data_IF_922768904557
#
_entry.id   IF_922768904557
#
_cell.length_a   1.000
_cell.length_b   1.000
_cell.length_c   1.000
_cell.angle_alpha   90.00
_cell.angle_beta   90.00
_cell.angle_gamma   90.00
#
_symmetry.space_group_name_H-M   'P 1'
#
loop_
_entity.id
_entity.type
_entity.pdbx_description
1 polymer ?
#
# COMPACT_ATOMS: atom_id res chain seq x y z
N UNK A 1 -13.54 10.08 -17.94
CA UNK A 1 -13.91 10.48 -15.74
C UNK A 1 -13.55 9.10 -15.72
N UNK A 2 -13.44 9.42 -14.30
CA UNK A 2 -13.23 7.90 -13.48
C UNK A 2 -14.20 7.11 -13.37
N UNK A 3 -14.40 5.93 -13.16
CA UNK A 3 -15.65 5.04 -13.53
C UNK A 3 -15.78 4.67 -12.13
N UNK A 4 -17.09 4.13 -11.50
CA UNK A 4 -16.84 3.42 -10.42
C UNK A 4 -16.31 1.91 -10.43
N UNK A 5 -16.03 1.08 -9.57
CA UNK A 5 -15.20 0.20 -10.17
C UNK A 5 -15.23 -1.16 -8.71
N UNK A 6 -16.21 -1.81 -8.59
CA UNK A 6 -16.11 -2.37 -7.39
C UNK A 6 -15.73 -4.03 -7.62
N UNK A 7 -14.30 -4.40 -8.58
CA UNK A 7 -14.12 -5.42 -9.24
C UNK A 7 -13.49 -6.24 -7.45
N UNK A 8 -13.39 -6.91 -7.37
CA UNK A 8 -13.10 -7.91 -6.11
C UNK A 8 -11.53 -7.94 -5.87
N UNK A 9 -10.99 -7.27 -6.63
CA UNK A 9 -8.98 -7.63 -6.65
C UNK A 9 -9.05 -6.14 -7.14
N UNK A 10 -8.45 -5.66 -8.00
CA UNK A 10 -8.30 -4.67 -8.97
C UNK A 10 -9.28 -3.75 -8.52
N UNK A 11 -9.43 -3.15 -7.90
CA UNK A 11 -10.65 -2.12 -7.32
C UNK A 11 -10.61 -0.89 -7.36
N UNK A 12 -11.36 -0.24 -7.43
CA UNK A 12 -11.32 1.44 -7.84
C UNK A 12 -10.03 1.94 -6.43
N UNK A 13 -9.53 2.76 -6.81
CA UNK A 13 -8.43 3.90 -6.43
C UNK A 13 -8.51 5.30 -6.30
N UNK A 14 -8.27 5.75 -5.16
CA UNK A 14 -8.67 7.21 -5.43
C UNK A 14 -7.26 8.12 -6.41
N UNK A 15 -7.57 8.94 -7.24
CA UNK A 15 -6.55 9.31 -7.80
C UNK A 15 -5.21 9.38 -6.94
N UNK A 16 -5.36 10.20 -5.94
CA UNK A 16 -4.12 10.48 -5.18
C UNK A 16 -3.27 9.03 -4.77
N UNK A 17 -3.93 7.93 -4.80
CA UNK A 17 -3.05 6.91 -4.58
C UNK A 17 -2.37 6.23 -6.07
N UNK A 18 -3.08 6.60 -7.16
CA UNK A 18 -2.67 6.31 -8.21
C UNK A 18 -1.59 6.77 -8.87
N UNK A 19 -1.49 8.44 -8.55
CA UNK A 19 -0.43 9.35 -8.49
C UNK A 19 0.65 8.77 -7.76
N UNK A 20 0.89 8.94 -6.52
CA UNK A 20 1.37 8.18 -5.53
C UNK A 20 2.44 6.80 -6.00
N UNK A 21 1.35 5.75 -6.76
CA UNK A 21 1.74 4.62 -7.06
C UNK A 21 2.84 5.12 -8.19
N UNK A 22 2.48 5.56 -9.23
CA UNK A 22 3.27 6.41 -10.53
C UNK A 22 4.64 6.51 -10.14
N UNK A 23 4.51 7.48 -9.49
CA UNK A 23 5.76 8.25 -8.63
C UNK A 23 6.93 6.90 -8.20
N UNK A 24 6.06 6.17 -7.64
CA UNK A 24 6.75 5.18 -6.95
C UNK A 24 7.58 3.94 -7.64
N UNK A 25 6.91 4.04 -8.85
CA UNK A 25 7.50 3.17 -9.78
C UNK A 25 8.73 3.83 -10.92
N UNK A 26 8.38 5.18 -10.97
CA UNK A 26 9.46 6.03 -11.31
C UNK A 26 10.74 5.67 -10.00
N UNK A 27 10.65 6.09 -9.18
CA UNK A 27 11.40 6.76 -8.04
C UNK A 27 10.95 6.22 -6.25
N UNK A 28 10.92 5.07 -5.83
CA UNK A 28 11.00 4.45 -5.14
C UNK A 28 11.42 5.35 -4.06
N UNK A 29 10.93 5.88 -2.37
CA UNK A 29 11.52 6.04 -1.40
C UNK A 29 12.61 7.32 -2.03
N UNK A 30 13.37 7.87 -2.92
CA UNK A 30 14.64 8.43 -3.12
C UNK A 30 15.76 7.46 -3.17
N UNK A 31 15.62 5.84 -3.64
CA UNK A 31 16.39 4.95 -3.42
C UNK A 31 16.90 5.08 -4.77
N UNK A 32 16.42 5.74 -5.92
CA UNK A 32 17.03 5.61 -7.41
C UNK A 32 16.40 4.61 -8.44
N UNK A 33 15.21 3.52 -7.41
CA UNK A 33 15.34 2.14 -7.89
C UNK A 33 13.45 2.58 -8.08
N UNK A 34 13.12 1.97 -8.99
CA UNK A 34 11.27 1.70 -8.97
C UNK A 34 10.90 0.73 -7.78
N UNK A 35 9.78 0.77 -7.63
CA UNK A 35 8.91 0.04 -6.55
C UNK A 35 9.10 -1.66 -7.51
N UNK A 36 9.03 -1.41 -8.56
CA UNK A 36 9.26 -2.80 -9.51
C UNK A 36 10.75 -3.59 -8.63
N UNK A 37 11.66 -3.48 -8.56
CA UNK A 37 13.02 -3.22 -8.46
C UNK A 37 13.11 -3.66 -7.16
N UNK A 38 12.54 -3.26 -6.25
CA UNK A 38 12.81 -3.13 -4.53
C UNK A 38 12.74 -4.29 -4.15
N UNK A 39 13.26 -4.95 -3.36
CA UNK A 39 12.76 -6.45 -2.37
C UNK A 39 12.17 -6.36 -1.27
N UNK A 40 10.37 -7.12 -1.54
CA UNK A 40 9.73 -6.34 -0.21
C UNK A 40 10.80 -7.28 0.81
N UNK A 41 11.61 -8.06 1.33
CA UNK A 41 12.31 -7.85 2.15
C UNK A 41 13.26 -6.54 2.89
N UNK A 42 13.53 -5.77 1.53
CA UNK A 42 14.35 -4.67 2.20
C UNK A 42 13.98 -3.34 3.32
N UNK A 43 14.21 -2.93 3.32
CA UNK A 43 14.27 -1.91 4.70
C UNK A 43 13.21 -0.54 4.13
N UNK A 44 13.13 -0.84 3.06
CA UNK A 44 12.67 0.51 2.11
C UNK A 44 11.22 0.19 1.91
N UNK A 45 11.12 -0.92 1.37
CA UNK A 45 9.70 -1.71 1.84
C UNK A 45 9.21 -2.20 3.35
N UNK A 46 9.78 -2.54 4.21
CA UNK A 46 9.62 -2.86 5.50
C UNK A 46 8.80 -1.39 5.69
N UNK A 47 9.43 -0.47 5.52
CA UNK A 47 8.83 0.69 6.11
C UNK A 47 7.62 1.60 6.01
N UNK A 48 7.26 0.83 4.37
CA UNK A 48 5.78 0.71 3.61
C UNK A 48 4.90 0.05 4.47
N UNK A 49 5.56 -1.30 5.12
CA UNK A 49 4.45 -2.49 5.26
C UNK A 49 3.91 -1.30 6.43
N UNK A 50 4.88 -1.39 7.52
CA UNK A 50 4.67 -0.75 9.24
C UNK A 50 4.51 0.29 8.97
N UNK A 51 4.43 1.61 8.17
CA UNK A 51 3.18 2.73 8.15
C UNK A 51 1.61 2.14 7.97
N UNK A 52 1.82 1.17 6.54
CA UNK A 52 0.26 0.58 6.23
C UNK A 52 -0.10 0.36 7.60
N UNK A 53 0.06 -0.64 8.00
CA UNK A 53 -0.22 -1.70 9.37
C UNK A 53 -0.79 -0.01 10.37
N UNK A 54 0.23 1.13 10.70
CA UNK A 54 0.08 1.95 11.77
C UNK A 54 -1.13 2.82 11.31
N UNK A 55 -1.03 2.69 10.23
CA UNK A 55 -2.27 3.34 9.63
C UNK A 55 -3.40 3.16 9.82
N UNK A 56 -3.46 2.07 9.25
CA UNK A 56 -4.47 0.86 9.72
C UNK A 56 -5.12 0.92 10.69
N UNK A 57 -4.24 0.31 11.87
CA UNK A 57 -4.57 0.80 13.32
C UNK A 57 -5.69 2.22 13.35
N UNK A 58 -4.59 3.18 13.58
CA UNK A 58 -5.19 4.59 13.58
C UNK A 58 -6.48 4.73 12.56
N UNK A 59 -6.37 4.41 11.72
CA UNK A 59 -8.16 4.95 10.91
C UNK A 59 -8.88 3.98 11.46
N UNK A 60 -8.93 2.94 11.92
CA UNK A 60 -10.31 1.76 12.07
C UNK A 60 -10.27 2.00 13.92
N UNK A 61 -9.56 2.64 14.56
CA UNK A 61 -9.02 2.81 16.15
C UNK A 61 -9.02 1.71 16.93
N UNK A 62 -8.22 0.75 16.12
CA UNK A 62 -7.80 -1.10 17.19
C UNK A 62 -7.29 -1.06 18.26
N UNK A 63 -7.68 -1.05 18.92
CA UNK A 63 -7.49 -1.53 20.28
C UNK A 63 -5.94 -2.32 20.78
N UNK A 64 -5.47 -1.91 21.79
CA UNK A 64 -4.34 -2.89 22.00
C UNK A 64 -4.59 -4.33 22.35
N UNK A 65 -3.18 -5.23 21.57
CA UNK A 65 -3.29 -6.20 21.51
C UNK A 65 -4.27 -7.21 20.66
N UNK A 66 -4.87 -6.20 19.50
CA UNK A 66 -5.22 -6.68 18.02
C UNK A 66 -4.07 -6.54 17.27
N UNK A 67 -3.72 -7.74 15.93
CA UNK A 67 -2.74 -7.14 15.17
C UNK A 67 -3.35 -6.97 13.81
N UNK A 68 -2.75 -5.99 13.38
CA UNK A 68 -3.04 -6.30 11.65
C UNK A 68 -2.72 -7.13 11.12
N UNK A 69 -3.17 -7.99 10.19
CA UNK A 69 -2.36 -8.90 9.40
C UNK A 69 -2.88 -8.34 8.14
N UNK A 70 -2.03 -8.40 6.57
CA UNK A 70 -2.33 -8.26 5.36
C UNK A 70 -2.62 -9.89 4.90
N UNK A 71 -3.22 -10.36 3.97
CA UNK A 71 -3.47 -11.83 3.82
C UNK A 71 -4.16 -11.75 2.25
N UNK A 72 -3.33 -12.20 1.36
CA UNK A 72 -3.57 -12.85 0.37
C UNK A 72 -5.19 -13.70 0.35
N UNK A 73 -6.06 -13.46 -0.70
CA UNK A 73 -6.79 -14.00 -1.00
C UNK A 73 -8.03 -13.41 -1.70
N UNK A 74 -9.34 -13.51 -2.12
CA UNK A 74 -10.28 -13.08 -2.31
C UNK A 74 -11.41 -13.83 -2.89
N UNK A 75 -12.19 -13.68 -4.52
CA UNK A 75 -13.44 -14.25 -4.33
C UNK A 75 -13.20 -15.79 -4.65
#
# INVERSE_FOLDING_TARGET
MKKHNFYAGPSILTPYTIQKTADAVINFADTGLSLLEVSHRGKEFQAVIDEAAALTKELLNVPEGYHVLFLGGGA
#
